data_IF_549232444290
#
_entry.id   IF_549232444290
#
_cell.length_a   1.000
_cell.length_b   1.000
_cell.length_c   1.000
_cell.angle_alpha   90.00
_cell.angle_beta   90.00
_cell.angle_gamma   90.00
#
_symmetry.space_group_name_H-M   'P 1'
#
loop_
_entity.id
_entity.type
_entity.pdbx_description
1 polymer ?
#
# COMPACT_ATOMS: atom_id res chain seq x y z
N UNK A 1 -12.67 -15.43 8.98
CA UNK A 1 -12.20 -15.38 7.43
C UNK A 1 -11.74 -13.91 7.06
N UNK A 2 -10.75 -13.83 6.58
CA UNK A 2 -10.62 -12.26 6.17
C UNK A 2 -11.42 -12.37 5.10
N UNK A 3 -12.19 -11.38 5.06
CA UNK A 3 -13.30 -10.88 4.29
C UNK A 3 -12.55 -10.04 2.78
N UNK A 4 -11.84 -9.32 3.74
CA UNK A 4 -10.85 -8.53 2.29
C UNK A 4 -10.88 -8.90 1.14
N UNK A 5 -11.44 -7.74 0.05
CA UNK A 5 -10.89 -7.89 -1.06
C UNK A 5 -10.62 -6.86 -2.04
N UNK A 6 -9.59 -7.56 -3.28
CA UNK A 6 -9.38 -6.32 -3.74
C UNK A 6 -10.08 -5.32 -4.47
N UNK A 7 -9.49 -4.28 -4.92
CA UNK A 7 -10.03 -3.30 -5.75
C UNK A 7 -9.99 -3.55 -7.14
N UNK A 8 -10.64 -4.02 -7.81
CA UNK A 8 -10.56 -5.19 -9.35
C UNK A 8 -10.66 -3.75 -10.07
N UNK A 9 -11.68 -3.04 -10.35
CA UNK A 9 -11.82 -2.00 -11.36
C UNK A 9 -10.25 -1.10 -11.53
N UNK A 10 -10.14 -0.85 -12.64
CA UNK A 10 -9.52 0.53 -12.82
C UNK A 10 -9.79 2.04 -12.62
N UNK A 11 -10.80 2.06 -12.85
CA UNK A 11 -11.85 3.40 -12.39
C UNK A 11 -11.85 3.25 -10.91
N UNK A 12 -12.47 2.23 -10.38
CA UNK A 12 -12.30 2.63 -8.86
C UNK A 12 -11.50 2.75 -8.22
N UNK A 13 -10.01 1.87 -8.58
CA UNK A 13 -8.44 1.66 -7.94
C UNK A 13 -8.75 3.38 -8.70
N UNK A 14 -8.44 4.34 -9.36
CA UNK A 14 -8.43 5.74 -9.56
C UNK A 14 -9.28 6.73 -8.59
N UNK A 15 -10.28 6.49 -8.35
CA UNK A 15 -10.94 7.16 -7.84
C UNK A 15 -10.41 7.16 -6.54
N UNK A 16 -10.35 5.97 -5.94
CA UNK A 16 -9.84 5.52 -4.47
C UNK A 16 -8.41 6.21 -3.91
N UNK A 17 -7.42 6.29 -4.94
CA UNK A 17 -6.12 6.87 -4.64
C UNK A 17 -6.37 8.18 -4.50
N UNK A 18 -7.32 8.70 -5.67
CA UNK A 18 -6.84 9.96 -5.38
C UNK A 18 -8.11 10.84 -4.57
N UNK A 19 -8.75 9.95 -3.62
CA UNK A 19 -9.44 11.01 -2.83
C UNK A 19 -9.28 12.27 -1.83
N UNK A 20 -7.76 10.84 -1.46
CA UNK A 20 -7.17 12.09 -0.20
C UNK A 20 -6.37 13.07 -1.32
N UNK A 21 -6.20 13.61 -2.39
CA UNK A 21 -5.95 14.21 -3.21
C UNK A 21 -7.09 15.55 -3.42
N UNK A 22 -7.44 14.98 -4.18
CA UNK A 22 -8.95 15.74 -4.81
C UNK A 22 -10.46 15.88 -3.86
N UNK A 23 -10.82 14.94 -3.07
CA UNK A 23 -12.37 15.30 -2.47
C UNK A 23 -11.98 15.73 -0.98
N UNK A 24 -10.65 15.14 -0.32
CA UNK A 24 -10.62 15.50 1.01
C UNK A 24 -9.40 15.64 1.32
N UNK A 25 -8.34 16.55 1.06
CA UNK A 25 -7.06 16.39 0.54
C UNK A 25 -6.71 16.69 2.17
N UNK A 26 -5.61 15.40 2.10
CA UNK A 26 -4.75 15.00 3.74
C UNK A 26 -3.49 14.16 2.49
N UNK A 27 -2.35 14.64 2.68
CA UNK A 27 -0.99 14.39 2.42
C UNK A 27 -0.84 12.86 3.11
N UNK A 28 -0.66 12.92 4.40
CA UNK A 28 -0.18 11.41 4.95
C UNK A 28 -1.18 10.70 5.18
N UNK A 29 -2.94 11.12 4.73
CA UNK A 29 -3.25 9.70 4.60
C UNK A 29 -3.35 9.42 3.25
N UNK A 30 -3.50 10.05 1.87
CA UNK A 30 -3.04 9.59 0.55
C UNK A 30 -1.55 9.24 0.75
N UNK A 31 -0.63 9.43 1.32
CA UNK A 31 0.55 8.63 1.16
C UNK A 31 0.19 7.07 1.65
N UNK A 32 -0.85 7.13 2.80
CA UNK A 32 -0.75 5.49 3.21
C UNK A 32 -1.44 4.84 2.31
N UNK A 33 -2.79 5.62 1.88
CA UNK A 33 -3.02 4.71 0.49
C UNK A 33 -2.10 4.41 -0.57
N UNK A 34 -1.06 5.46 -1.09
CA UNK A 34 -0.43 4.83 -2.14
C UNK A 34 0.77 3.85 -1.88
N UNK A 35 1.57 4.02 -0.48
CA UNK A 35 1.88 2.99 -0.12
C UNK A 35 1.45 1.92 0.13
N UNK A 36 0.23 1.71 0.06
CA UNK A 36 -0.25 0.56 0.59
C UNK A 36 -0.16 -0.48 -0.62
N UNK A 37 -0.61 0.03 -1.64
CA UNK A 37 -1.34 -0.17 -3.43
C UNK A 37 0.20 -0.23 -3.78
N UNK A 38 1.33 0.37 -3.31
CA UNK A 38 3.00 -0.09 -3.94
C UNK A 38 3.72 -1.00 -3.60
N UNK A 39 3.68 -1.16 -2.16
CA UNK A 39 4.71 -1.98 -1.56
C UNK A 39 4.35 -3.55 -1.37
N UNK A 40 3.47 -3.97 -1.28
CA UNK A 40 2.27 -5.36 -0.86
C UNK A 40 2.99 -5.52 0.38
N UNK A 41 3.16 -4.05 1.39
CA UNK A 41 3.70 -4.37 3.05
C UNK A 41 2.11 -4.58 3.94
N UNK A 42 2.63 -5.43 4.94
CA UNK A 42 1.49 -4.80 5.78
C UNK A 42 0.79 -3.47 6.60
N UNK A 43 -0.07 -3.67 7.07
CA UNK A 43 -0.52 -2.24 7.48
C UNK A 43 0.56 -1.76 8.82
N UNK A 44 0.20 -2.80 9.62
CA UNK A 44 1.67 -3.05 10.86
C UNK A 44 2.71 -2.82 10.42
N UNK A 45 3.55 -2.76 9.35
CA UNK A 45 4.93 -2.80 8.72
C UNK A 45 4.88 -0.95 7.96
N UNK A 46 4.05 -0.67 7.35
CA UNK A 46 3.63 0.67 7.33
C UNK A 46 3.75 1.18 8.36
N UNK A 47 2.39 1.13 9.21
CA UNK A 47 3.19 1.91 10.28
C UNK A 47 3.92 1.88 11.38
N UNK A 48 4.83 1.37 10.80
CA UNK A 48 6.06 0.93 11.66
C UNK A 48 6.94 2.01 11.02
N UNK A 49 7.06 2.45 10.12
CA UNK A 49 7.69 3.10 9.34
C UNK A 49 8.42 4.30 10.16
N UNK A 50 9.38 4.61 9.85
CA UNK A 50 10.74 6.09 10.50
C UNK A 50 11.21 6.74 9.15
N UNK A 51 11.00 8.15 8.85
CA UNK A 51 11.62 8.85 7.97
C UNK A 51 13.22 8.04 7.76
N UNK A 52 14.13 7.95 8.43
CA UNK A 52 15.26 6.70 8.17
C UNK A 52 15.00 5.82 7.08
N UNK A 53 13.91 5.28 7.25
CA UNK A 53 13.96 4.29 6.01
C UNK A 53 13.46 4.68 4.39
N UNK A 54 13.35 5.75 4.91
CA UNK A 54 12.61 6.59 3.25
C UNK A 54 13.69 7.36 2.85
N UNK A 55 14.42 8.36 3.83
CA UNK A 55 14.70 9.52 3.16
C UNK A 55 16.15 9.94 4.15
N UNK A 56 17.53 9.82 3.59
CA UNK A 56 18.54 10.22 3.89
C UNK A 56 18.93 11.43 4.40
N UNK A 57 18.90 11.92 5.47
CA UNK A 57 19.19 13.42 6.40
C UNK A 57 20.15 13.71 6.07
N UNK A 58 21.93 13.23 5.91
CA UNK A 58 22.73 13.84 5.79
C UNK A 58 22.93 13.77 4.14
N UNK A 59 22.50 13.47 3.39
CA UNK A 59 22.39 13.31 1.91
C UNK A 59 21.68 14.30 1.04
N UNK A 60 20.45 14.84 2.06
CA UNK A 60 18.97 15.20 1.70
C UNK A 60 18.52 14.58 1.14
N UNK A 61 18.76 13.15 0.46
CA UNK A 61 17.51 13.04 -0.51
C UNK A 61 16.98 11.54 -0.09
N UNK A 62 15.98 10.64 -1.13
CA UNK A 62 15.39 9.92 -1.33
C UNK A 62 15.75 8.93 -1.05
N UNK A 63 15.64 7.66 -0.31
CA UNK A 63 16.23 6.31 -1.19
C UNK A 63 15.87 5.83 -1.96
N UNK A 64 16.41 4.66 -2.77
CA UNK A 64 15.40 4.06 -3.55
C UNK A 64 14.76 2.84 -2.89
N UNK A 65 14.96 2.47 -2.05
CA UNK A 65 14.76 1.08 -1.43
C UNK A 65 14.10 1.43 0.00
N UNK A 66 13.04 0.73 0.17
CA UNK A 66 12.62 0.96 1.67
C UNK A 66 13.19 -0.72 2.54
N UNK A 67 14.26 -0.99 3.17
CA UNK A 67 14.63 -1.87 4.03
C UNK A 67 14.06 -2.04 5.27
N UNK A 68 13.29 -3.09 5.38
CA UNK A 68 12.14 -3.12 6.72
C UNK A 68 12.79 -4.96 7.13
N UNK A 69 12.57 -5.17 8.22
CA UNK A 69 12.24 -6.43 9.02
C UNK A 69 10.24 -6.08 9.16
N UNK A 70 9.95 -7.38 8.51
CA UNK A 70 8.21 -7.36 9.26
C UNK A 70 8.36 -8.44 10.03
N UNK A 71 7.25 -7.46 10.56
CA UNK A 71 6.87 -7.76 12.29
C UNK A 71 6.22 -9.49 12.20
N UNK A 72 5.40 -9.61 11.63
CA UNK A 72 4.95 -11.27 11.31
C UNK A 72 5.44 -11.92 11.24
N UNK A 73 6.28 -11.60 10.75
CA UNK A 73 7.34 -13.08 10.13
C UNK A 73 9.29 -12.79 10.12
N UNK A 74 9.25 -11.67 10.79
CA UNK A 74 10.84 -11.47 10.81
C UNK A 74 11.87 -11.40 9.93
N UNK A 75 11.30 -11.68 8.45
CA UNK A 75 12.44 -11.13 7.08
C UNK A 75 12.17 -10.06 6.95
N UNK A 76 13.43 -9.94 6.27
CA UNK A 76 13.97 -8.69 5.68
C UNK A 76 13.52 -8.31 4.38
N UNK A 77 12.63 -7.46 3.88
CA UNK A 77 12.38 -7.02 2.83
C UNK A 77 12.73 -5.88 2.12
N UNK A 78 13.37 -5.79 0.90
CA UNK A 78 13.34 -4.62 0.08
C UNK A 78 12.59 -4.29 -0.69
N UNK A 79 12.46 -3.56 -0.59
CA UNK A 79 11.44 -2.91 -1.35
C UNK A 79 11.61 -1.52 -2.54
N UNK A 80 11.45 -1.74 -3.74
CA UNK A 80 11.83 -0.83 -4.44
C UNK A 80 10.36 0.56 -4.35
N UNK A 81 11.09 2.13 -4.08
CA UNK A 81 10.32 3.25 -4.24
C UNK A 81 10.08 3.67 -5.40
N UNK A 82 8.87 3.50 -5.79
CA UNK A 82 8.35 3.63 -7.12
C UNK A 82 7.86 5.47 -7.31
N UNK A 83 8.13 5.68 -8.83
CA UNK A 83 7.66 7.12 -8.95
C UNK A 83 6.65 7.73 -8.33
N UNK A 84 5.23 6.82 -8.17
CA UNK A 84 4.05 6.89 -7.53
C UNK A 84 4.36 7.39 -5.81
N UNK A 85 5.08 6.40 -5.44
CA UNK A 85 5.65 6.04 -3.71
C UNK A 85 6.30 7.72 -3.37
N UNK A 86 7.37 8.05 -4.32
CA UNK A 86 8.28 9.19 -4.06
C UNK A 86 7.59 10.70 -4.24
N UNK A 87 6.63 10.39 -5.66
CA UNK A 87 5.67 11.73 -5.41
C UNK A 87 4.97 11.74 -4.53
N UNK A 88 4.20 11.21 -3.76
CA UNK A 88 3.70 11.41 -2.42
C UNK A 88 4.51 11.38 -1.47
N UNK A 89 5.26 10.63 -1.49
CA UNK A 89 6.24 11.33 -0.28
C UNK A 89 6.84 12.97 -0.12
N UNK A 90 7.31 13.63 -1.36
CA UNK A 90 7.89 14.69 -1.75
C UNK A 90 6.29 15.50 -1.60
N UNK A 91 5.38 15.37 -1.52
CA UNK A 91 3.73 16.24 -1.32
C UNK A 91 3.74 15.57 -0.03
N UNK A 92 3.40 15.39 1.16
CA UNK A 92 3.76 14.97 2.28
C UNK A 92 4.76 15.30 3.12
N UNK A 93 5.67 15.16 2.66
CA UNK A 93 7.31 16.22 2.76
C UNK A 93 7.13 17.73 3.13
N UNK A 94 6.76 18.33 1.81
CA UNK A 94 6.46 19.50 1.41
C UNK A 94 5.15 20.16 2.59
N UNK A 95 4.06 19.44 2.52
CA UNK A 95 3.28 19.83 3.21
C UNK A 95 3.50 19.66 4.92
N UNK A 96 4.55 18.77 5.32
CA UNK A 96 5.11 19.03 6.40
C UNK A 96 6.02 20.57 6.73
N UNK A 97 6.85 20.64 6.11
CA UNK A 97 7.30 21.84 5.87
C UNK A 97 6.60 23.17 6.25
N UNK A 98 5.73 23.24 5.51
CA UNK A 98 4.66 24.40 5.52
C UNK A 98 4.36 24.66 6.47
N UNK A 99 3.90 23.24 7.83
CA UNK A 99 3.50 23.48 8.52
C UNK A 99 4.43 23.71 9.54
N UNK A 100 5.82 23.96 9.14
CA UNK A 100 6.81 23.80 10.50
C UNK A 100 6.91 22.84 11.49
N UNK A 101 6.44 21.90 11.03
CA UNK A 101 6.45 20.13 11.60
C UNK A 101 7.62 19.43 11.56
N UNK A 102 8.43 19.69 12.39
CA UNK A 102 10.37 19.06 12.64
C UNK A 102 10.48 17.24 12.13
N UNK A 103 10.84 17.02 11.44
CA UNK A 103 11.16 15.60 11.05
C UNK A 103 12.81 15.17 10.99
N UNK A 104 12.36 14.09 11.85
CA UNK A 104 14.28 13.55 11.99
C UNK A 104 13.83 11.77 11.41
N UNK A 105 14.96 11.56 11.43
CA UNK A 105 15.55 9.79 11.25
C UNK A 105 14.54 9.27 11.84
N UNK A 106 13.95 9.29 13.04
CA UNK A 106 13.68 8.60 14.57
C UNK A 106 12.00 8.70 14.52
N UNK A 107 11.37 10.61 13.54
CA UNK A 107 10.61 10.46 12.95
C UNK A 107 9.55 9.31 12.70
N UNK A 108 8.29 8.90 13.19
CA UNK A 108 7.48 7.72 12.40
C UNK A 108 6.72 8.62 10.45
N UNK A 109 6.39 7.66 10.06
CA UNK A 109 6.48 7.98 9.00
C UNK A 109 4.68 8.62 8.92
N UNK A 110 3.82 7.82 10.10
CA UNK A 110 2.71 8.26 10.01
C UNK A 110 2.27 8.33 11.45
N UNK A 111 3.00 9.91 11.46
CA UNK A 111 2.80 10.11 13.20
C UNK A 111 1.03 10.74 13.25
N UNK A 112 0.96 10.59 14.68
CA UNK A 112 -0.35 11.15 15.18
C UNK A 112 -0.16 12.64 15.48
N UNK A 113 -0.41 13.38 15.08
CA UNK A 113 -0.32 14.67 15.82
C UNK A 113 1.51 15.01 16.52
N UNK A 114 1.41 16.23 16.82
CA UNK A 114 2.78 16.39 17.89
C UNK A 114 3.40 15.57 18.66
N UNK A 115 3.24 14.16 19.04
CA UNK A 115 3.24 13.11 19.68
C UNK A 115 4.00 12.51 18.75
N UNK A 116 5.56 11.62 18.47
CA UNK A 116 6.21 11.05 17.48
C UNK A 116 5.66 9.48 17.96
N UNK A 117 3.83 9.63 18.09
CA UNK A 117 3.76 7.89 17.98
C UNK A 117 2.78 7.84 16.62
N UNK A 118 2.97 6.51 16.08
CA UNK A 118 2.04 6.28 14.93
C UNK A 118 0.75 6.14 14.77
N UNK A 119 -0.18 5.98 14.20
CA UNK A 119 -1.58 6.19 13.93
C UNK A 119 -1.65 4.59 14.43
N UNK A 120 -2.77 4.38 14.65
CA UNK A 120 -3.37 3.55 14.99
C UNK A 120 -3.78 2.66 13.73
N UNK A 121 -4.01 0.83 13.73
CA UNK A 121 -4.54 -0.09 13.21
C UNK A 121 -6.06 0.54 12.72
N UNK A 122 -6.84 0.90 13.97
CA UNK A 122 -8.04 1.06 13.80
C UNK A 122 -8.27 2.82 13.09
N UNK A 123 -7.26 4.18 13.27
CA UNK A 123 -7.21 4.90 12.34
C UNK A 123 -6.71 4.72 10.93
N UNK A 124 -5.94 3.91 10.66
CA UNK A 124 -5.64 3.60 9.04
C UNK A 124 -6.99 2.60 8.72
N UNK A 125 -7.64 1.69 9.45
CA UNK A 125 -8.73 1.24 8.78
C UNK A 125 -9.99 2.39 8.26
N UNK A 126 -10.19 3.38 9.26
CA UNK A 126 -11.10 4.61 8.77
C UNK A 126 -10.86 5.61 8.36
N UNK A 127 -9.59 5.68 7.32
CA UNK A 127 -8.67 6.50 5.93
C UNK A 127 -9.29 5.41 5.03
N UNK A 128 -8.99 4.05 5.08
CA UNK A 128 -8.98 3.28 3.93
C UNK A 128 -10.36 3.24 3.84
N UNK A 129 -11.61 2.91 4.47
CA UNK A 129 -12.84 2.76 4.88
C UNK A 129 -13.78 3.62 4.22
N UNK A 130 -13.64 4.89 4.77
CA UNK A 130 -13.67 6.48 4.53
C UNK A 130 -13.24 6.69 2.48
N UNK A 131 -12.45 6.86 2.29
CA UNK A 131 -11.90 6.69 0.57
C UNK A 131 -12.92 5.50 -0.15
N UNK A 132 -13.51 4.36 0.76
CA UNK A 132 -13.85 3.32 -0.22
C UNK A 132 -15.48 3.57 -0.54
N UNK A 133 -15.66 4.33 0.93
CA UNK A 133 -17.42 4.14 0.92
C UNK A 133 -17.57 5.51 0.08
N UNK A 134 -17.00 6.66 0.02
CA UNK A 134 -16.98 7.67 -0.52
C UNK A 134 -17.42 7.48 -2.02
N UNK A 135 -16.82 6.86 -3.02
CA UNK A 135 -17.24 5.77 -4.08
C UNK A 135 -17.82 4.97 -4.18
N UNK A 136 -18.39 4.11 -2.97
CA UNK A 136 -19.11 2.77 -3.15
C UNK A 136 -18.56 1.76 -3.59
N UNK A 137 -17.26 1.47 -3.29
CA UNK A 137 -16.86 0.74 -3.89
C UNK A 137 -17.19 -0.99 -3.24
N UNK A 138 -17.49 -1.57 -4.28
CA UNK A 138 -18.17 -2.63 -4.02
C UNK A 138 -17.27 -3.90 -2.92
N UNK A 139 -17.46 -4.35 -2.47
CA UNK A 139 -16.78 -5.54 -1.21
C UNK A 139 -16.31 -5.35 -0.51
N UNK A 140 -15.76 -5.60 0.63
CA UNK A 140 -15.07 -5.37 2.02
C UNK A 140 -14.09 -5.07 1.52
N UNK A 141 -13.68 -3.21 1.88
CA UNK A 141 -12.70 -2.95 1.82
C UNK A 141 -12.00 -2.39 2.84
N UNK A 142 -11.19 -2.87 3.30
CA UNK A 142 -9.99 -2.58 4.24
C UNK A 142 -8.77 -2.58 4.33
N UNK A 143 -7.61 -2.22 5.10
CA UNK A 143 -6.24 -2.44 5.03
C UNK A 143 -5.61 -3.53 4.03
N UNK A 144 -5.94 -4.42 4.27
CA UNK A 144 -5.80 -5.89 3.88
C UNK A 144 -6.20 -5.86 2.28
N UNK A 145 -7.23 -4.82 1.96
CA UNK A 145 -7.38 -4.36 0.38
C UNK A 145 -6.51 -4.30 -0.26
N UNK A 146 -5.68 -3.10 0.26
CA UNK A 146 -4.74 -2.28 -0.40
C UNK A 146 -3.52 -3.52 -0.86
N UNK A 147 -3.12 -4.25 0.12
CA UNK A 147 -1.52 -5.33 -0.54
C UNK A 147 -2.54 -6.19 -1.02
N UNK A 148 -3.72 -6.82 -1.22
CA UNK A 148 -4.33 -7.95 -1.81
C UNK A 148 -4.68 -7.03 -3.54
N UNK A 149 -4.83 -5.73 -3.30
CA UNK A 149 -4.71 -4.94 -4.68
C UNK A 149 -3.77 -5.13 -5.43
N UNK A 150 -2.50 -4.40 -4.59
CA UNK A 150 -1.39 -4.98 -5.29
C UNK A 150 -1.31 -6.11 -5.88
N UNK A 151 -1.55 -7.36 -5.20
CA UNK A 151 -1.05 -8.30 -5.71
C UNK A 151 -1.84 -8.79 -6.82
N UNK A 152 -3.23 -8.24 -7.16
CA UNK A 152 -4.77 -8.69 -8.12
C UNK A 152 -3.43 -7.76 -9.32
N UNK A 153 -3.24 -6.64 -9.30
CA UNK A 153 -2.76 -5.81 -10.36
C UNK A 153 -1.59 -6.44 -10.84
N UNK A 154 -0.36 -6.74 -10.36
CA UNK A 154 0.44 -7.86 -10.72
C UNK A 154 0.59 -8.38 -10.96
N UNK A 155 -0.31 -9.55 -10.60
CA UNK A 155 -0.56 -10.53 -11.38
C UNK A 155 -1.44 -10.55 -12.80
N UNK A 156 -2.36 -9.39 -13.29
CA UNK A 156 -2.58 -9.06 -14.46
C UNK A 156 -1.79 -8.33 -15.22
N UNK A 157 -1.08 -8.02 -14.70
CA UNK A 157 0.18 -7.11 -15.57
C UNK A 157 1.78 -8.09 -16.11
N UNK A 158 1.31 -9.43 -15.67
CA UNK A 158 1.90 -10.62 -15.55
C UNK A 158 2.87 -11.34 -14.50
N UNK A 159 3.33 -10.79 -13.65
CA UNK A 159 3.88 -11.29 -12.59
C UNK A 159 3.79 -12.72 -12.35
N UNK A 160 4.55 -13.69 -12.34
CA UNK A 160 4.79 -14.81 -12.08
C UNK A 160 4.48 -15.11 -10.90
N UNK A 161 3.67 -16.28 -10.40
CA UNK A 161 3.28 -17.01 -9.24
C UNK A 161 4.00 -16.69 -8.25
N UNK A 162 5.37 -17.49 -8.41
CA UNK A 162 6.48 -17.27 -7.69
C UNK A 162 7.04 -15.96 -7.14
N UNK A 163 7.21 -15.39 -7.95
CA UNK A 163 7.63 -13.70 -8.05
C UNK A 163 6.27 -13.75 -6.29
N UNK A 164 5.25 -13.42 -6.82
CA UNK A 164 3.56 -12.82 -5.58
C UNK A 164 4.28 -14.00 -4.73
N UNK A 165 4.32 -15.03 -4.63
CA UNK A 165 4.55 -15.83 -3.29
C UNK A 165 5.84 -15.14 -2.28
N UNK A 166 6.84 -15.11 -3.34
CA UNK A 166 8.10 -14.64 -2.68
C UNK A 166 7.90 -13.09 -2.08
N UNK A 167 6.67 -12.10 -2.76
CA UNK A 167 6.61 -10.69 -2.06
C UNK A 167 5.63 -10.62 -1.17
N UNK A 168 4.81 -11.90 -1.21
CA UNK A 168 4.13 -11.84 -0.06
C UNK A 168 4.11 -12.45 1.32
N UNK A 169 5.67 -12.90 1.18
CA UNK A 169 6.13 -13.95 2.15
C UNK A 169 5.02 -15.20 2.67
N UNK A 170 4.65 -15.28 1.43
CA UNK A 170 3.25 -16.57 1.72
C UNK A 170 4.14 -18.14 1.72
N UNK A 171 3.46 -18.89 2.43
CA UNK A 171 4.25 -20.38 2.57
C UNK A 171 4.01 -20.90 1.46
N UNK A 172 2.74 -20.90 0.47
CA UNK A 172 2.30 -21.52 -0.64
C UNK A 172 1.52 -20.94 -1.57
N UNK A 173 1.89 -21.53 -3.16
CA UNK A 173 1.14 -21.11 -3.96
C UNK A 173 -0.17 -20.54 -3.58
N UNK A 174 -1.32 -21.56 -2.79
CA UNK A 174 -2.66 -21.61 -3.17
C UNK A 174 -3.08 -20.52 -1.77
N UNK A 175 -2.01 -20.36 -0.91
CA UNK A 175 -2.49 -18.98 -0.30
C UNK A 175 -2.84 -17.37 -1.23
N UNK A 176 -1.50 -17.88 -2.03
CA UNK A 176 -1.28 -16.44 -2.82
C UNK A 176 -2.63 -16.29 -3.72
N UNK A 177 -3.18 -17.39 -4.46
CA UNK A 177 -4.14 -17.69 -5.32
C UNK A 177 -5.55 -17.16 -4.58
N UNK A 178 -5.48 -17.48 -3.13
CA UNK A 178 -6.79 -17.03 -2.64
C UNK A 178 -6.79 -15.75 -2.11
N UNK A 179 -5.20 -15.06 -2.27
CA UNK A 179 -5.12 -13.63 -1.30
C UNK A 179 -5.30 -13.00 -2.52
N UNK A 180 -5.13 -13.28 -3.98
CA UNK A 180 -5.36 -12.79 -5.21
C UNK A 180 -6.74 -12.27 -5.49
N UNK A 181 -7.43 -13.45 -5.21
CA UNK A 181 -8.97 -13.39 -5.60
C UNK A 181 -9.58 -13.77 -7.01
N UNK A 182 -8.62 -14.60 -7.73
CA UNK A 182 -8.57 -15.27 -8.93
C UNK A 182 -9.62 -16.47 -8.31
N UNK A 183 -10.57 -16.00 -9.73
CA UNK A 183 -11.71 -16.49 -9.74
C UNK A 183 -12.22 -17.57 -10.91
N UNK A 184 -13.33 -17.56 -11.08
CA UNK A 184 -13.50 -18.70 -12.55
C UNK A 184 -13.53 -17.89 -13.67
N UNK A 185 -13.90 -16.61 -13.39
CA UNK A 185 -13.89 -15.58 -14.72
C UNK A 185 -12.43 -15.85 -14.93
N UNK A 186 -11.56 -15.36 -14.10
CA UNK A 186 -10.12 -15.41 -14.46
C UNK A 186 -9.34 -16.50 -15.45
N UNK A 187 -9.98 -17.62 -15.02
CA UNK A 187 -10.14 -19.17 -15.77
C UNK A 187 -10.45 -19.10 -17.61
N UNK A 188 -11.88 -18.10 -17.53
CA UNK A 188 -12.51 -18.94 -18.31
C UNK A 188 -11.69 -17.66 -19.47
N UNK A 189 -11.12 -16.44 -19.20
CA UNK A 189 -10.85 -15.81 -20.09
C UNK A 189 -9.82 -16.11 -20.77
N UNK A 190 -8.66 -17.06 -19.97
CA UNK A 190 -7.65 -17.78 -20.74
C UNK A 190 -8.26 -18.87 -21.93
N UNK A 191 -8.94 -19.73 -21.58
CA UNK A 191 -9.59 -20.68 -22.43
C UNK A 191 -10.60 -19.67 -23.92
N UNK A 192 -10.86 -18.87 -23.43
CA UNK A 192 -11.49 -17.49 -24.81
C UNK A 192 -10.49 -17.12 -25.35
N UNK A 193 -9.12 -17.08 -24.60
CA UNK A 193 -8.04 -16.20 -25.56
C UNK A 193 -6.76 -17.81 -26.40
N UNK A 194 -6.98 -18.78 -25.88
CA UNK A 194 -6.54 -19.84 -26.59
C UNK A 194 -7.11 -20.30 -27.84
N UNK A 195 -6.58 -20.50 -28.81
CA UNK A 195 -6.96 -20.61 -30.20
C UNK A 195 -5.68 -21.31 -30.71
N UNK A 196 -5.74 -22.71 -30.57
CA UNK A 196 -4.64 -24.08 -30.94
C UNK A 196 -5.10 -24.45 -32.35
#
# INVERSE_FOLDING_TARGET
MNLAQPIKKTRDLENFKNYYKEIKPNDRNRLLIILGLNTALRISDILSLKWKYIYDFEKKEYKNHIMITEQKTGKTSQIYINSNVLNALKDYKKSLEQRKQIVDSNTYLFNHSNKNVPITRSQAFRIVKEAADHYSISGVISCHSLRKTFGYHAWKQGASPALLVTIFNHSSFDITKRYLGIEQDDKDQIFKKIKL
#
